data_IF_038237345252
#
_entry.id   IF_038237345252
#
_cell.length_a   1.000
_cell.length_b   1.000
_cell.length_c   1.000
_cell.angle_alpha   90.00
_cell.angle_beta   90.00
_cell.angle_gamma   90.00
#
_symmetry.space_group_name_H-M   'P 1'
#
loop_
_entity.id
_entity.type
_entity.pdbx_description
1 polymer ?
#
# COMPACT_ATOMS: atom_id res chain seq x y z
N UNK A 1 26.87 55.92 -7.61
CA UNK A 1 26.36 55.18 -7.66
C UNK A 1 27.13 53.71 -7.33
N UNK A 2 26.27 53.23 -5.68
CA UNK A 2 26.93 52.01 -5.38
C UNK A 2 26.73 50.66 -6.53
N UNK A 3 28.04 50.67 -6.94
CA UNK A 3 28.69 49.74 -7.87
C UNK A 3 28.66 48.50 -7.02
N UNK A 4 28.41 48.37 -5.73
CA UNK A 4 28.35 47.04 -4.70
C UNK A 4 27.39 46.44 -5.18
N UNK A 5 27.45 45.17 -6.31
CA UNK A 5 26.94 43.85 -6.16
C UNK A 5 27.23 43.18 -4.34
N UNK A 6 26.88 42.79 -3.88
CA UNK A 6 27.07 42.40 -2.50
C UNK A 6 26.63 40.87 -3.01
N UNK A 7 27.98 40.03 -2.90
CA UNK A 7 27.74 38.58 -3.57
C UNK A 7 26.70 37.53 -2.60
N UNK A 8 26.63 37.91 -1.39
CA UNK A 8 26.08 37.39 -0.28
C UNK A 8 24.31 37.75 -1.16
N UNK A 9 24.31 39.16 -1.57
CA UNK A 9 22.33 39.49 -1.97
C UNK A 9 22.31 38.80 -2.91
N UNK A 10 23.17 38.57 -4.19
CA UNK A 10 23.41 37.55 -5.20
C UNK A 10 23.28 36.28 -4.92
N UNK A 11 23.82 35.54 -4.23
CA UNK A 11 23.98 34.26 -4.19
C UNK A 11 22.35 33.63 -3.29
N UNK A 12 21.51 34.72 -2.46
CA UNK A 12 20.98 34.47 -1.84
C UNK A 12 19.35 34.98 -2.90
N UNK A 13 19.49 35.74 -3.73
CA UNK A 13 18.61 35.95 -4.72
C UNK A 13 18.40 34.53 -5.54
N UNK A 14 19.78 34.17 -6.12
CA UNK A 14 19.44 32.51 -6.89
C UNK A 14 18.81 31.62 -6.29
N UNK A 15 19.37 31.48 -5.10
CA UNK A 15 19.10 30.48 -4.24
C UNK A 15 17.34 30.41 -3.95
N UNK A 16 16.73 31.82 -3.65
CA UNK A 16 15.39 31.95 -3.53
C UNK A 16 14.69 31.74 -4.78
N UNK A 17 15.05 32.07 -5.99
CA UNK A 17 14.80 31.70 -7.60
C UNK A 17 14.74 30.40 -7.56
N UNK A 18 15.96 29.69 -7.26
CA UNK A 18 15.90 27.82 -7.61
C UNK A 18 15.07 26.90 -6.62
N UNK A 19 14.73 27.78 -5.74
CA UNK A 19 13.86 26.80 -4.50
C UNK A 19 12.12 27.54 -4.48
N UNK A 20 12.15 28.23 -5.75
CA UNK A 20 10.76 28.43 -6.66
C UNK A 20 10.17 29.20 -5.31
N UNK A 21 10.36 29.69 -3.98
CA UNK A 21 9.75 30.67 -3.34
C UNK A 21 8.45 31.41 -3.16
N UNK A 22 8.46 31.94 -4.47
CA UNK A 22 7.64 32.67 -5.01
C UNK A 22 6.53 31.87 -5.08
N UNK A 23 6.47 31.07 -6.03
CA UNK A 23 5.39 30.13 -5.97
C UNK A 23 4.77 29.67 -4.43
N UNK A 24 5.61 29.21 -3.06
CA UNK A 24 5.34 29.02 -2.05
C UNK A 24 4.88 30.51 -0.99
N UNK A 25 4.59 31.35 -1.90
CA UNK A 25 3.77 32.69 -0.78
C UNK A 25 4.92 33.06 -0.52
N UNK A 26 6.05 33.03 -0.35
CA UNK A 26 6.82 33.82 0.16
C UNK A 26 7.83 34.65 -0.66
N UNK A 27 7.90 36.45 0.10
CA UNK A 27 8.73 37.24 -0.99
C UNK A 27 10.33 37.45 -0.52
N UNK A 28 10.76 37.81 -1.33
CA UNK A 28 12.06 37.87 -1.22
C UNK A 28 12.61 38.99 -0.02
N UNK A 29 12.12 39.46 0.59
CA UNK A 29 11.93 40.47 1.94
C UNK A 29 11.66 39.21 2.97
N UNK A 30 10.93 38.34 3.08
CA UNK A 30 10.89 37.91 3.92
C UNK A 30 12.12 36.47 4.17
N UNK A 31 12.35 36.05 2.97
CA UNK A 31 13.39 35.21 2.71
C UNK A 31 14.95 35.77 3.14
N UNK A 32 15.23 37.37 3.08
CA UNK A 32 16.14 37.87 3.55
C UNK A 32 16.25 38.04 5.06
N UNK A 33 15.18 37.75 5.56
CA UNK A 33 14.47 38.06 7.21
C UNK A 33 15.27 36.67 7.98
N UNK A 34 14.95 35.61 7.16
CA UNK A 34 15.40 34.06 7.59
C UNK A 34 15.36 32.92 7.12
N UNK A 35 17.18 33.07 6.05
CA UNK A 35 16.81 32.44 4.79
C UNK A 35 16.84 30.96 4.90
N UNK A 36 16.87 30.30 6.57
CA UNK A 36 17.28 28.94 6.56
C UNK A 36 15.63 28.12 6.89
N UNK A 37 15.06 29.16 7.61
CA UNK A 37 13.54 28.59 7.74
C UNK A 37 12.90 28.71 6.40
N UNK A 38 12.92 29.61 5.82
CA UNK A 38 12.43 29.59 4.31
C UNK A 38 12.42 28.44 3.39
N UNK A 39 14.27 27.76 3.48
CA UNK A 39 14.50 26.52 2.39
C UNK A 39 14.15 25.80 3.11
N UNK A 40 14.02 25.12 4.63
CA UNK A 40 13.53 24.68 4.96
C UNK A 40 11.88 24.20 4.58
N UNK A 41 11.55 25.33 4.87
CA UNK A 41 10.09 25.20 4.49
C UNK A 41 9.70 24.84 2.89
N UNK A 42 10.79 25.32 1.71
CA UNK A 42 10.72 24.58 0.52
C UNK A 42 11.02 23.32 0.36
N UNK A 43 11.97 23.14 1.81
CA UNK A 43 12.38 21.63 1.34
C UNK A 43 11.02 20.13 1.88
N UNK A 44 10.47 20.96 2.84
CA UNK A 44 9.33 19.89 3.70
C UNK A 44 8.18 20.41 2.75
N UNK A 45 8.13 21.11 1.37
CA UNK A 45 6.67 21.19 0.67
C UNK A 45 6.91 20.52 -0.79
N UNK A 46 8.43 20.48 -0.97
CA UNK A 46 8.70 19.19 -2.31
C UNK A 46 8.55 17.96 -1.78
N UNK A 47 9.19 17.68 -0.64
CA UNK A 47 8.86 16.30 0.08
C UNK A 47 7.50 16.05 0.55
N UNK A 48 6.28 16.76 0.18
CA UNK A 48 4.99 17.25 0.29
C UNK A 48 4.79 16.13 2.04
N UNK A 49 5.71 16.13 2.99
CA UNK A 49 5.46 15.82 4.14
C UNK A 49 4.42 15.96 5.14
N UNK A 50 3.40 17.13 4.68
CA UNK A 50 2.01 17.29 5.15
C UNK A 50 1.03 16.14 4.44
N UNK A 51 1.21 15.30 3.46
CA UNK A 51 0.88 13.79 2.88
C UNK A 51 1.02 12.84 3.86
N UNK A 52 2.26 12.72 4.41
CA UNK A 52 3.13 11.96 5.55
C UNK A 52 2.29 12.13 6.47
N UNK A 53 1.89 12.98 7.05
CA UNK A 53 1.03 13.38 8.63
C UNK A 53 2.52 14.11 9.38
N UNK A 54 3.52 14.63 8.31
CA UNK A 54 4.65 15.21 9.26
C UNK A 54 4.37 16.25 9.39
N UNK A 55 4.41 17.24 10.24
CA UNK A 55 3.91 19.13 10.07
C UNK A 55 4.99 19.47 10.10
N UNK A 56 5.33 20.57 9.73
CA UNK A 56 6.84 21.84 9.70
C UNK A 56 7.38 21.38 10.57
N UNK A 57 6.34 22.17 11.89
CA UNK A 57 7.57 22.30 13.05
C UNK A 57 7.98 20.57 13.50
N UNK A 58 7.53 19.41 13.55
CA UNK A 58 7.94 18.57 13.57
C UNK A 58 9.56 18.16 12.65
N UNK A 59 9.64 19.26 11.27
CA UNK A 59 10.61 18.92 10.34
C UNK A 59 11.42 19.84 10.61
N UNK A 60 11.04 20.81 11.66
CA UNK A 60 12.19 22.37 12.19
C UNK A 60 12.93 21.56 13.42
N UNK A 61 12.47 20.54 14.18
CA UNK A 61 13.07 20.06 15.12
C UNK A 61 13.50 18.47 14.63
N UNK A 62 13.57 18.22 13.55
CA UNK A 62 14.20 16.98 13.37
C UNK A 62 13.81 16.69 11.42
N UNK A 63 14.83 17.16 10.81
CA UNK A 63 14.39 17.28 9.53
C UNK A 63 15.10 16.17 8.93
N UNK A 64 16.11 15.07 9.45
CA UNK A 64 16.51 13.60 8.90
C UNK A 64 15.23 12.74 9.10
N UNK A 65 14.93 12.49 10.16
CA UNK A 65 13.51 12.13 10.30
C UNK A 65 12.61 12.11 8.99
N UNK A 66 12.06 13.72 8.97
CA UNK A 66 11.50 13.99 8.03
C UNK A 66 11.51 13.56 6.39
N UNK A 67 13.38 13.75 6.10
CA UNK A 67 13.72 13.39 4.94
C UNK A 67 13.23 11.50 4.72
N UNK A 68 13.31 11.06 5.46
CA UNK A 68 13.30 9.20 5.68
C UNK A 68 11.91 8.73 5.03
N UNK A 69 11.48 10.11 6.28
CA UNK A 69 9.95 9.46 5.65
C UNK A 69 9.35 10.43 4.55
N UNK A 70 9.87 10.96 3.61
CA UNK A 70 9.44 11.02 2.30
C UNK A 70 9.96 10.10 1.58
N UNK A 71 10.57 8.98 1.94
CA UNK A 71 10.84 7.69 1.20
C UNK A 71 10.08 7.04 0.90
N UNK A 72 9.52 6.86 1.60
CA UNK A 72 7.68 5.95 2.07
C UNK A 72 7.03 6.22 0.97
N UNK A 73 6.76 5.69 0.38
CA UNK A 73 5.24 5.78 -0.63
C UNK A 73 4.26 6.36 -0.10
N UNK A 74 4.08 7.80 -1.13
CA UNK A 74 3.00 8.43 -0.29
C UNK A 74 1.82 7.61 -0.38
N UNK A 75 0.77 8.30 0.94
CA UNK A 75 -0.48 7.75 1.24
C UNK A 75 -1.49 8.06 -0.20
N UNK A 76 -2.25 7.03 -0.58
CA UNK A 76 -3.11 7.27 -1.45
C UNK A 76 -3.66 8.52 -0.94
N UNK A 77 -4.74 9.40 -1.79
CA UNK A 77 -5.26 10.46 -1.65
C UNK A 77 -6.97 9.40 -1.28
N UNK A 78 -7.79 9.98 -0.49
CA UNK A 78 -9.51 9.02 -0.11
C UNK A 78 -9.64 8.99 -1.44
N UNK A 79 -10.18 9.61 -2.48
CA UNK A 79 -10.54 8.94 -4.22
C UNK A 79 -9.54 7.70 -4.41
N UNK A 80 -8.48 7.96 -4.42
CA UNK A 80 -7.39 6.60 -4.82
C UNK A 80 -7.61 5.59 -4.10
N UNK A 81 -8.10 5.57 -3.18
CA UNK A 81 -8.09 4.44 -1.91
C UNK A 81 -9.34 3.83 -2.27
N UNK A 82 -10.74 4.34 -2.55
CA UNK A 82 -11.41 4.31 -2.97
C UNK A 82 -11.68 3.21 -4.09
N UNK A 83 -10.70 3.79 -4.94
CA UNK A 83 -10.39 3.09 -6.49
C UNK A 83 -9.47 2.02 -5.80
N UNK A 84 -8.55 1.83 -5.39
CA UNK A 84 -7.78 0.76 -4.67
C UNK A 84 -8.36 -0.41 -4.23
N UNK A 85 -9.59 -0.17 -3.36
CA UNK A 85 -9.99 -0.49 -2.38
C UNK A 85 -11.21 -1.64 -3.56
N UNK A 86 -11.89 -1.20 -4.57
CA UNK A 86 -12.95 -1.19 -5.45
C UNK A 86 -11.81 -2.38 -6.39
N UNK A 87 -10.46 -2.05 -6.98
CA UNK A 87 -9.88 -3.24 -7.94
C UNK A 87 -9.74 -4.22 -6.62
N UNK A 88 -9.34 -4.09 -5.79
CA UNK A 88 -8.74 -5.05 -4.78
C UNK A 88 -10.03 -6.28 -4.57
N UNK A 89 -10.91 -5.61 -4.41
CA UNK A 89 -12.16 -6.38 -4.66
C UNK A 89 -12.39 -7.37 -5.51
N UNK A 90 -12.10 -6.51 -6.56
CA UNK A 90 -12.44 -7.37 -8.16
C UNK A 90 -11.58 -8.39 -8.39
N UNK A 91 -10.42 -7.67 -7.67
CA UNK A 91 -9.64 -8.96 -7.94
C UNK A 91 -9.74 -10.53 -7.18
N UNK A 92 -10.13 -10.13 -6.31
CA UNK A 92 -9.40 -10.72 -4.93
C UNK A 92 -11.19 -11.84 -4.81
N UNK A 93 -12.48 -11.24 -5.78
CA UNK A 93 -13.72 -12.52 -5.47
C UNK A 93 -13.94 -12.26 -7.09
N UNK A 94 -13.35 -11.74 -7.61
CA UNK A 94 -13.93 -11.96 -9.48
C UNK A 94 -15.34 -10.63 -9.43
N UNK A 95 -15.69 -10.34 -8.57
CA UNK A 95 -16.42 -9.34 -8.53
C UNK A 95 -15.99 -8.36 -8.39
N UNK A 96 -15.81 -7.91 -9.71
CA UNK A 96 -15.86 -6.29 -9.80
C UNK A 96 -16.90 -5.87 -10.07
N UNK A 97 -17.43 -4.98 -9.45
CA UNK A 97 -18.51 -3.96 -9.67
C UNK A 97 -18.47 -3.56 -10.83
N UNK A 98 -19.07 -3.79 -12.12
CA UNK A 98 -19.21 -3.07 -13.06
C UNK A 98 -20.32 -2.15 -13.17
N UNK A 99 -19.52 -0.98 -12.72
CA UNK A 99 -20.19 0.11 -12.24
C UNK A 99 -21.08 0.81 -13.80
N UNK A 100 -22.34 0.41 -13.54
CA UNK A 100 -23.04 1.41 -14.39
C UNK A 100 -22.16 2.98 -14.85
N UNK A 101 -22.15 3.32 -15.94
CA UNK A 101 -21.72 4.23 -16.59
C UNK A 101 -20.40 4.87 -15.83
N UNK A 102 -18.96 4.70 -16.88
CA UNK A 102 -18.35 6.39 -17.37
C UNK A 102 -17.84 5.43 -18.44
N UNK A 103 -18.05 5.95 -19.63
CA UNK A 103 -17.14 4.62 -20.61
C UNK A 103 -18.14 4.47 -21.90
N UNK A 104 -19.34 4.81 -22.45
CA UNK A 104 -20.24 4.25 -23.36
C UNK A 104 -19.70 3.70 -24.43
N UNK A 105 -18.95 2.17 -24.90
CA UNK A 105 -19.36 0.91 -25.43
C UNK A 105 -20.52 1.22 -25.98
N UNK A 106 -20.78 2.05 -27.31
CA UNK A 106 -22.25 1.68 -27.99
C UNK A 106 -22.56 0.56 -28.02
N UNK A 107 -23.77 0.12 -26.76
CA UNK A 107 -24.18 -1.15 -26.92
C UNK A 107 -25.48 -0.45 -28.11
N UNK A 108 -25.70 -0.95 -29.24
CA UNK A 108 -27.01 -0.39 -29.46
C UNK A 108 -28.49 -0.29 -28.43
N UNK A 109 -29.00 0.91 -28.93
CA UNK A 109 -29.96 1.19 -27.95
C UNK A 109 -31.00 0.29 -28.13
N UNK A 110 -31.50 -0.64 -27.46
CA UNK A 110 -32.69 -1.10 -28.04
C UNK A 110 -32.87 -3.14 -26.89
N UNK A 111 -31.65 -2.95 -26.41
CA UNK A 111 -31.91 -4.77 -25.44
C UNK A 111 -32.01 -4.14 -24.43
N UNK A 112 -33.35 -3.82 -23.45
CA UNK A 112 -32.60 -3.89 -22.43
C UNK A 112 -32.19 -5.26 -21.59
N UNK A 113 -31.58 -5.08 -20.99
CA UNK A 113 -30.78 -6.46 -20.29
C UNK A 113 -31.67 -7.19 -19.99
N UNK A 114 -31.83 -8.64 -19.93
CA UNK A 114 -32.75 -9.80 -19.75
C UNK A 114 -32.17 -10.15 -18.35
N UNK A 115 -33.39 -10.32 -17.93
CA UNK A 115 -33.14 -10.78 -16.27
C UNK A 115 -32.46 -12.14 -15.63
N UNK A 116 -32.03 -12.70 -17.00
CA UNK A 116 -31.22 -13.81 -17.02
C UNK A 116 -30.18 -14.19 -17.37
N UNK A 117 -29.47 -12.23 -17.26
CA UNK A 117 -27.79 -11.79 -17.63
C UNK A 117 -28.01 -11.49 -16.16
N UNK A 118 -28.56 -11.27 -14.96
CA UNK A 118 -28.48 -10.82 -13.34
C UNK A 118 -28.40 -12.53 -12.66
N UNK A 119 -27.33 -12.99 -12.61
CA UNK A 119 -26.98 -14.11 -11.93
C UNK A 119 -27.13 -13.70 -10.14
N UNK A 120 -27.95 -14.57 -9.62
CA UNK A 120 -28.24 -14.07 -8.27
C UNK A 120 -26.98 -14.60 -7.38
N UNK A 121 -26.37 -13.63 -6.77
CA UNK A 121 -25.27 -13.29 -6.05
C UNK A 121 -25.44 -14.25 -4.59
N UNK A 122 -26.66 -14.54 -4.44
CA UNK A 122 -26.84 -15.65 -3.67
C UNK A 122 -27.07 -16.86 -4.06
N UNK A 123 -27.57 -17.64 -4.79
CA UNK A 123 -27.19 -18.52 -5.99
C UNK A 123 -25.84 -19.18 -6.19
N UNK A 124 -25.20 -17.98 -6.39
CA UNK A 124 -23.57 -18.23 -6.24
C UNK A 124 -23.13 -18.80 -5.09
N UNK A 125 -23.47 -18.00 -3.92
CA UNK A 125 -23.03 -17.99 -2.65
C UNK A 125 -23.48 -19.36 -2.26
N UNK A 126 -24.49 -19.81 -2.41
CA UNK A 126 -25.02 -21.44 -1.78
C UNK A 126 -24.31 -22.17 -2.66
N UNK A 127 -23.84 -22.16 -4.06
CA UNK A 127 -23.35 -22.65 -4.62
C UNK A 127 -21.86 -23.41 -4.64
N UNK A 128 -21.10 -22.20 -4.28
CA UNK A 128 -19.58 -22.10 -3.49
C UNK A 128 -19.56 -22.96 -2.21
N UNK A 129 -20.71 -22.20 -1.56
CA UNK A 129 -20.89 -23.43 0.38
C UNK A 129 -20.94 -24.96 0.00
N UNK A 130 -21.98 -24.95 -1.02
CA UNK A 130 -22.15 -26.39 -1.65
C UNK A 130 -20.89 -27.76 -2.26
N UNK A 131 -20.34 -26.26 -2.89
CA UNK A 131 -19.06 -27.27 -3.27
C UNK A 131 -17.65 -27.09 -2.60
N UNK A 132 -17.37 -26.37 -1.24
CA UNK A 132 -17.05 -26.45 -0.63
C UNK A 132 -17.22 -27.28 0.58
N UNK A 133 -18.05 -27.71 0.91
CA UNK A 133 -18.42 -29.18 1.78
C UNK A 133 -18.40 -30.23 0.71
N UNK A 134 -18.67 -29.97 -0.28
CA UNK A 134 -18.49 -31.56 -1.58
C UNK A 134 -16.79 -31.64 -1.38
N UNK A 135 -15.72 -30.79 -1.39
CA UNK A 135 -14.46 -30.65 -1.41
C UNK A 135 -14.43 -31.39 0.22
N UNK A 136 -14.93 -31.13 1.40
CA UNK A 136 -14.41 -31.08 2.32
C UNK A 136 -14.74 -32.38 3.10
N UNK A 137 -16.23 -32.74 2.48
CA UNK A 137 -16.42 -34.41 2.81
C UNK A 137 -15.14 -35.63 2.82
N UNK A 138 -14.49 -35.92 1.57
CA UNK A 138 -13.58 -36.64 1.71
C UNK A 138 -12.38 -36.56 3.27
N UNK A 139 -12.23 -35.16 3.48
CA UNK A 139 -11.04 -35.00 4.59
C UNK A 139 -11.69 -34.96 5.90
N UNK A 140 -13.29 -34.91 6.18
CA UNK A 140 -14.13 -35.25 7.45
C UNK A 140 -13.17 -36.11 8.16
N UNK A 141 -13.00 -37.14 7.82
CA UNK A 141 -12.27 -38.17 8.59
C UNK A 141 -10.48 -38.20 9.18
N UNK A 142 -10.27 -37.49 8.52
CA UNK A 142 -8.64 -36.67 9.07
C UNK A 142 -8.67 -36.26 10.56
N UNK A 143 -8.04 -36.40 11.59
CA UNK A 143 -7.64 -35.59 12.64
C UNK A 143 -7.18 -33.97 12.13
N UNK A 144 -8.12 -32.60 13.06
CA UNK A 144 -7.90 -31.64 13.35
C UNK A 144 -6.90 -30.95 13.97
N UNK A 145 -6.44 -30.05 13.86
CA UNK A 145 -5.63 -29.02 14.41
C UNK A 145 -5.50 -27.44 14.40
N UNK A 146 -6.20 -27.07 14.93
CA UNK A 146 -6.54 -25.35 15.08
C UNK A 146 -7.31 -25.46 14.21
N UNK A 147 -8.21 -26.62 13.40
CA UNK A 147 -9.59 -25.55 12.86
C UNK A 147 -8.63 -26.48 11.13
N UNK A 148 -7.67 -26.41 10.90
CA UNK A 148 -6.56 -27.27 9.96
C UNK A 148 -6.93 -29.08 9.23
N UNK A 149 -7.18 -29.43 8.70
CA UNK A 149 -6.64 -31.16 8.17
C UNK A 149 -5.54 -31.23 8.39
N UNK A 150 -5.28 -32.19 8.78
CA UNK A 150 -3.75 -33.09 9.63
C UNK A 150 -3.64 -34.24 8.62
N UNK A 151 -2.90 -34.56 7.28
CA UNK A 151 -2.83 -35.34 7.07
C UNK A 151 -1.88 -36.39 8.24
N UNK A 152 -2.16 -38.02 8.73
CA UNK A 152 -0.88 -38.53 9.17
C UNK A 152 0.06 -39.42 7.96
N UNK A 153 1.28 -38.65 8.65
CA UNK A 153 2.56 -38.47 7.86
C UNK A 153 2.72 -40.56 8.16
N UNK A 154 2.37 -41.43 7.17
CA UNK A 154 2.82 -42.28 7.46
C UNK A 154 4.35 -42.64 6.85
N UNK A 155 4.99 -42.85 7.82
CA UNK A 155 6.72 -43.03 7.82
C UNK A 155 6.76 -45.10 7.69
N UNK A 156 7.37 -45.56 6.39
CA UNK A 156 8.20 -46.80 6.33
C UNK A 156 8.98 -46.54 7.36
N UNK A 157 8.33 -47.45 8.40
CA UNK A 157 9.42 -48.11 9.29
C UNK A 157 10.28 -49.44 8.77
N UNK A 158 11.44 -48.69 8.28
CA UNK A 158 12.90 -49.98 8.04
C UNK A 158 12.25 -50.39 9.18
N UNK A 159 12.84 -51.77 9.05
CA UNK A 159 13.25 -53.06 9.91
C UNK A 159 14.57 -52.81 10.68
N UNK A 160 14.40 -52.53 11.98
CA UNK A 160 15.77 -52.25 12.55
C UNK A 160 16.38 -53.63 12.53
N UNK A 161 17.49 -53.73 12.33
CA UNK A 161 18.11 -54.92 12.42
C UNK A 161 19.31 -54.37 13.76
N UNK A 162 19.09 -55.73 14.51
CA UNK A 162 19.58 -55.84 16.22
C UNK A 162 21.08 -55.81 16.11
N UNK A 163 22.07 -55.27 14.75
CA UNK A 163 23.56 -54.89 14.66
C UNK A 163 24.09 -54.40 15.41
N UNK A 164 23.21 -53.39 15.95
CA UNK A 164 24.01 -52.20 16.71
C UNK A 164 23.64 -52.32 18.20
N UNK A 165 24.27 -53.27 18.89
CA UNK A 165 24.55 -53.64 20.08
C UNK A 165 25.87 -52.60 20.92
N UNK A 166 25.25 -51.52 21.43
CA UNK A 166 26.30 -50.43 22.36
C UNK A 166 26.17 -51.44 23.52
N UNK A 167 27.07 -52.13 23.93
CA UNK A 167 27.04 -52.07 25.26
C UNK A 167 27.90 -50.93 26.10
N UNK A 168 26.87 -50.74 27.11
CA UNK A 168 27.48 -49.35 27.80
C UNK A 168 28.65 -50.14 28.62
N UNK A 169 29.91 -49.32 28.91
CA UNK A 169 31.23 -49.78 29.52
C UNK A 169 30.48 -48.88 30.77
N UNK A 170 31.10 -49.88 31.65
CA UNK A 170 31.62 -49.83 33.35
C UNK A 170 31.04 -48.18 33.66
N UNK A 171 29.73 -48.85 34.86
CA UNK A 171 30.38 -48.04 36.01
C UNK A 171 31.43 -48.44 37.02
#
# INVERSE_FOLDING_TARGET
MSIYSNPAVEHYADRFMLLGLARAGINLLQYFANPKRCEAWARYQQLRLERHGFSFDQYLADPELGEERALEPEPPLQAQHAAILRLWAGQDTGLAPRGHEEGAATLPAGYPPHPEDYQDWRELLAQWRAEAEHAERPLAHLPQRNGAYVEPLHHHRHCRSAAANFAKRGA
#
